data_IF_459762137885
#
_entry.id   IF_459762137885
#
_cell.length_a   1.000
_cell.length_b   1.000
_cell.length_c   1.000
_cell.angle_alpha   90.00
_cell.angle_beta   90.00
_cell.angle_gamma   90.00
#
_symmetry.space_group_name_H-M   'P 1'
#
loop_
_entity.id
_entity.type
_entity.pdbx_description
1 polymer ?
#
# COMPACT_ATOMS: atom_id res chain seq x y z
N UNK A 1 41.88 19.72 -20.33
CA UNK A 1 41.13 19.11 -19.17
C UNK A 1 39.32 19.19 -19.57
N UNK A 2 39.28 18.04 -19.60
CA UNK A 2 37.59 17.68 -20.17
C UNK A 2 37.12 17.46 -18.78
N UNK A 3 36.44 18.36 -18.15
CA UNK A 3 35.81 18.13 -16.96
C UNK A 3 34.68 17.42 -17.66
N UNK A 4 34.55 16.09 -16.80
CA UNK A 4 33.57 14.99 -17.03
C UNK A 4 32.16 16.01 -16.15
N UNK A 5 31.52 16.49 -16.96
CA UNK A 5 30.42 17.83 -16.28
C UNK A 5 29.32 16.07 -16.36
N UNK A 6 29.04 16.03 -15.73
CA UNK A 6 28.15 14.62 -14.84
C UNK A 6 26.82 15.10 -15.80
N UNK A 7 26.51 14.01 -16.56
CA UNK A 7 25.39 14.30 -17.22
C UNK A 7 24.54 14.35 -16.41
N UNK A 8 23.47 15.64 -16.13
CA UNK A 8 22.49 15.45 -14.34
C UNK A 8 21.57 14.87 -15.45
N UNK A 9 20.73 13.42 -15.63
CA UNK A 9 19.29 13.48 -15.84
C UNK A 9 18.45 13.86 -15.28
N UNK A 10 18.13 15.06 -15.28
CA UNK A 10 17.02 16.49 -15.81
C UNK A 10 15.59 15.63 -14.96
N UNK A 11 15.70 14.98 -15.95
CA UNK A 11 14.07 13.56 -15.46
C UNK A 11 13.76 12.66 -14.40
N UNK A 12 15.20 11.95 -14.31
CA UNK A 12 15.30 11.25 -13.15
C UNK A 12 14.97 12.03 -12.01
N UNK A 13 16.11 13.01 -11.59
CA UNK A 13 16.03 13.92 -10.21
C UNK A 13 14.93 14.42 -10.40
N UNK A 14 13.67 15.08 -11.50
CA UNK A 14 12.37 15.69 -11.39
C UNK A 14 11.41 14.47 -11.14
N UNK A 15 11.76 13.02 -11.31
CA UNK A 15 11.12 12.11 -10.81
C UNK A 15 10.83 11.63 -9.30
N UNK A 16 12.27 11.75 -8.92
CA UNK A 16 12.88 11.82 -7.66
C UNK A 16 11.85 12.86 -6.92
N UNK A 17 12.15 14.23 -6.96
CA UNK A 17 11.46 15.25 -6.57
C UNK A 17 10.05 15.13 -6.36
N UNK A 18 9.47 14.45 -7.81
CA UNK A 18 8.11 14.71 -7.61
C UNK A 18 7.65 13.52 -7.01
N UNK A 19 7.77 12.07 -6.79
CA UNK A 19 7.75 11.26 -6.26
C UNK A 19 7.71 11.93 -4.15
N UNK A 20 9.05 12.65 -4.53
CA UNK A 20 8.90 12.82 -2.59
C UNK A 20 7.55 13.93 -2.44
N UNK A 21 7.15 14.72 -3.10
CA UNK A 21 6.01 15.07 -3.45
C UNK A 21 4.65 14.44 -3.56
N UNK A 22 5.05 13.36 -4.24
CA UNK A 22 3.50 12.24 -4.37
C UNK A 22 3.25 11.79 -2.85
N UNK A 23 4.42 11.28 -1.86
CA UNK A 23 4.76 10.83 -0.66
C UNK A 23 3.61 11.85 0.56
N UNK A 24 4.09 13.03 0.25
CA UNK A 24 3.87 14.02 1.21
C UNK A 24 2.39 14.12 0.80
N UNK A 25 1.59 14.22 -0.02
CA UNK A 25 0.21 14.67 -0.45
C UNK A 25 -0.38 13.41 -0.36
N UNK A 26 -0.04 12.05 -0.34
CA UNK A 26 -1.03 11.11 -0.43
C UNK A 26 -0.88 11.21 1.28
N UNK A 27 -0.06 11.57 1.87
CA UNK A 27 -0.27 11.40 3.39
C UNK A 27 -1.80 12.29 4.05
N UNK A 28 -1.48 13.45 3.36
CA UNK A 28 -2.52 14.77 2.94
C UNK A 28 -3.73 13.98 2.59
N UNK A 29 -3.68 13.73 1.69
CA UNK A 29 -4.95 13.14 0.92
C UNK A 29 -5.55 12.12 1.52
N UNK A 30 -4.89 10.58 2.24
CA UNK A 30 -5.45 9.93 2.81
C UNK A 30 -5.89 10.36 4.55
N UNK A 31 -5.23 11.69 5.12
CA UNK A 31 -5.53 12.48 6.38
C UNK A 31 -7.08 12.90 6.37
N UNK A 32 -7.48 13.57 5.05
CA UNK A 32 -8.20 14.42 4.68
C UNK A 32 -9.75 13.50 4.04
N UNK A 33 -9.24 12.42 3.34
CA UNK A 33 -10.42 11.89 2.84
C UNK A 33 -11.16 10.96 4.08
N UNK A 34 -12.47 11.08 3.73
CA UNK A 34 -13.43 10.41 4.92
C UNK A 34 -13.83 9.25 4.11
N UNK A 35 -13.21 8.91 3.08
CA UNK A 35 -14.13 7.60 2.19
C UNK A 35 -13.27 6.35 2.60
N UNK A 36 -14.03 5.53 2.53
CA UNK A 36 -13.53 3.96 2.47
C UNK A 36 -12.25 3.35 1.52
N UNK A 37 -12.14 4.07 0.61
CA UNK A 37 -11.97 3.43 -0.45
C UNK A 37 -10.72 4.90 -0.96
N UNK A 38 -9.05 4.33 -0.21
CA UNK A 38 -8.03 4.80 0.00
C UNK A 38 -7.26 4.93 -1.58
N UNK A 39 -7.53 3.81 -2.08
CA UNK A 39 -6.87 3.86 -3.86
C UNK A 39 -7.52 5.35 -4.46
N UNK A 40 -8.51 5.87 -4.61
CA UNK A 40 -8.83 7.10 -4.98
C UNK A 40 -8.56 8.38 -4.90
N UNK A 41 -7.87 8.62 -3.13
CA UNK A 41 -7.12 9.91 -3.43
C UNK A 41 -5.17 9.22 -3.36
N UNK A 42 -5.14 8.06 -3.75
CA UNK A 42 -4.09 7.83 -4.33
C UNK A 42 -3.74 8.33 -5.86
N UNK A 43 -4.71 7.69 -6.46
CA UNK A 43 -4.71 7.95 -7.87
C UNK A 43 -4.35 9.36 -7.88
N UNK A 44 -5.25 10.27 -7.56
CA UNK A 44 -5.66 11.77 -7.20
C UNK A 44 -4.32 12.20 -7.10
N UNK A 45 -3.28 12.13 -5.74
CA UNK A 45 -2.14 12.26 -5.85
C UNK A 45 -0.96 11.98 -6.68
N UNK A 46 -1.06 10.93 -7.25
CA UNK A 46 0.22 10.61 -8.69
C UNK A 46 -0.44 11.45 -9.72
N UNK A 47 -2.00 11.74 -10.13
CA UNK A 47 -2.11 12.53 -11.39
C UNK A 47 -1.01 14.21 -10.93
N UNK A 48 -1.88 14.68 -9.79
CA UNK A 48 -1.10 16.24 -9.21
C UNK A 48 0.62 15.85 -9.29
N UNK A 49 1.63 14.72 -9.09
CA UNK A 49 2.82 14.37 -9.21
C UNK A 49 3.26 14.75 -10.76
N UNK A 50 2.33 13.51 -11.59
CA UNK A 50 2.67 13.45 -13.08
C UNK A 50 2.62 15.80 -13.63
N UNK A 51 1.70 15.63 -13.14
CA UNK A 51 1.20 17.03 -13.29
C UNK A 51 2.74 18.27 -13.25
N UNK A 52 2.80 18.51 -11.75
CA UNK A 52 4.16 18.63 -11.11
C UNK A 52 5.27 18.46 -11.95
N UNK A 53 5.31 16.98 -12.19
CA UNK A 53 6.65 16.84 -12.85
C UNK A 53 6.82 17.50 -14.32
N UNK A 54 5.48 17.31 -15.16
CA UNK A 54 5.85 17.24 -16.68
C UNK A 54 5.68 19.17 -16.50
N UNK A 55 4.93 19.91 -15.47
CA UNK A 55 5.22 21.67 -15.45
C UNK A 55 6.59 21.97 -15.05
N UNK A 56 6.68 21.37 -14.22
CA UNK A 56 8.83 21.42 -13.81
C UNK A 56 9.33 21.10 -15.14
N UNK A 57 9.70 20.17 -16.11
CA UNK A 57 10.20 19.80 -16.61
C UNK A 57 10.06 20.72 -18.00
N UNK A 58 8.80 21.10 -18.11
CA UNK A 58 9.23 22.63 -19.07
C UNK A 58 9.57 23.51 -18.79
N UNK A 59 9.35 24.21 -17.54
CA UNK A 59 9.84 25.50 -17.01
C UNK A 59 11.14 25.32 -17.03
N UNK A 60 12.06 24.15 -16.74
CA UNK A 60 12.85 24.19 -15.86
C UNK A 60 14.62 24.27 -17.30
N UNK A 61 15.43 25.11 -16.98
CA UNK A 61 15.80 24.86 -17.88
C UNK A 61 16.45 23.66 -18.21
N UNK A 62 17.30 22.87 -19.80
CA UNK A 62 17.58 21.46 -19.95
C UNK A 62 19.06 21.50 -19.69
N UNK A 63 19.71 20.51 -19.22
CA UNK A 63 21.17 20.49 -18.86
C UNK A 63 21.92 18.85 -19.18
N UNK A 64 21.04 18.49 -20.40
CA UNK A 64 21.48 17.16 -20.59
C UNK A 64 21.53 17.19 -21.89
N UNK A 65 23.05 16.58 -22.62
CA UNK A 65 22.77 16.41 -24.12
C UNK A 65 22.10 15.42 -24.12
N UNK A 66 20.71 14.78 -23.64
CA UNK A 66 20.16 13.89 -23.95
C UNK A 66 18.94 14.47 -24.76
N UNK A 67 18.07 13.58 -25.97
CA UNK A 67 17.52 14.61 -26.29
C UNK A 67 16.20 14.63 -25.27
N UNK A 68 15.24 15.80 -25.19
CA UNK A 68 14.11 16.62 -24.07
C UNK A 68 13.28 15.59 -23.91
N UNK A 69 12.79 14.51 -25.15
CA UNK A 69 11.82 13.73 -25.01
C UNK A 69 12.08 12.47 -24.50
N UNK A 70 13.42 11.71 -24.69
CA UNK A 70 13.97 10.79 -23.91
C UNK A 70 14.02 10.81 -22.55
N UNK A 71 14.89 12.37 -21.89
CA UNK A 71 14.84 12.45 -20.60
C UNK A 71 13.82 12.87 -20.02
N UNK A 72 12.58 13.39 -20.82
CA UNK A 72 11.17 13.36 -19.95
C UNK A 72 10.57 11.91 -19.85
N UNK A 73 10.64 11.22 -21.18
CA UNK A 73 9.86 9.65 -21.05
C UNK A 73 9.99 8.77 -19.69
N UNK A 74 12.22 8.91 -19.83
CA UNK A 74 12.59 8.28 -18.90
C UNK A 74 12.45 8.80 -17.32
N UNK A 75 12.11 9.57 -16.74
CA UNK A 75 11.69 10.62 -15.91
C UNK A 75 10.16 9.90 -15.50
N UNK A 76 9.22 10.03 -16.42
CA UNK A 76 7.66 9.37 -15.89
C UNK A 76 7.84 8.59 -15.54
N UNK A 77 8.83 7.24 -16.73
CA UNK A 77 8.98 5.55 -16.52
C UNK A 77 9.24 5.70 -14.77
N UNK A 78 10.31 6.01 -14.36
CA UNK A 78 10.79 6.01 -12.78
C UNK A 78 9.64 6.59 -11.94
N UNK A 79 8.64 7.98 -12.72
CA UNK A 79 7.84 8.17 -11.54
C UNK A 79 6.95 6.91 -11.44
N UNK A 80 6.87 6.07 -12.21
CA UNK A 80 5.65 5.33 -12.35
C UNK A 80 5.60 4.03 -11.77
N UNK A 81 7.50 3.80 -11.85
CA UNK A 81 8.12 2.41 -11.05
C UNK A 81 7.75 2.68 -9.43
N UNK A 82 8.39 4.09 -9.33
CA UNK A 82 7.96 4.19 -7.92
C UNK A 82 6.89 4.45 -7.53
N UNK A 83 5.85 4.76 -8.28
CA UNK A 83 4.51 5.12 -7.50
C UNK A 83 3.94 3.33 -7.08
N UNK A 84 4.23 2.56 -8.51
CA UNK A 84 4.22 1.33 -7.99
C UNK A 84 4.69 0.55 -6.84
N UNK A 85 5.56 0.69 -6.97
CA UNK A 85 6.21 0.25 -6.03
C UNK A 85 5.70 0.59 -4.64
N UNK A 86 5.72 2.13 -4.26
CA UNK A 86 4.73 2.81 -2.97
C UNK A 86 3.57 2.28 -2.88
N UNK A 87 3.17 2.11 -4.16
CA UNK A 87 1.22 1.63 -3.89
C UNK A 87 1.17 0.20 -3.66
N UNK A 88 2.13 -0.68 -4.14
CA UNK A 88 2.51 -2.23 -3.52
C UNK A 88 2.42 -2.06 -2.14
N UNK A 89 3.60 -2.00 -1.59
CA UNK A 89 4.63 -1.60 -0.30
C UNK A 89 3.11 -1.10 0.64
N UNK A 90 2.65 0.35 0.22
CA UNK A 90 1.89 0.76 0.92
C UNK A 90 0.20 -0.09 1.15
N UNK A 91 -0.19 -0.62 0.12
CA UNK A 91 -1.61 -1.80 -0.11
C UNK A 91 -1.44 -3.11 0.23
N UNK A 92 -0.21 -3.71 -0.16
CA UNK A 92 0.40 -5.09 0.02
C UNK A 92 0.75 -5.43 1.58
N UNK A 93 1.80 -4.21 1.70
CA UNK A 93 2.23 -4.53 3.05
C UNK A 93 1.22 -4.08 4.67
N UNK A 94 0.84 -3.12 4.25
CA UNK A 94 0.33 -2.14 5.42
C UNK A 94 -1.70 -2.52 5.21
N UNK A 95 -2.18 -2.59 3.75
CA UNK A 95 -3.36 -2.43 4.34
C UNK A 95 -4.11 -4.12 3.94
N UNK A 96 -3.49 -4.74 3.00
CA UNK A 96 -3.89 -6.04 2.92
C UNK A 96 -3.17 -7.15 3.77
N UNK A 97 -2.07 -6.52 4.28
CA UNK A 97 -1.09 -8.01 4.77
C UNK A 97 -1.46 -8.36 6.14
N UNK A 98 -1.80 -7.66 6.83
CA UNK A 98 -2.46 -7.69 8.44
C UNK A 98 -3.35 -7.97 8.20
N UNK A 99 -4.70 -8.16 7.29
CA UNK A 99 -6.03 -8.32 7.58
C UNK A 99 -6.06 -9.80 6.61
N UNK A 100 -5.11 -10.07 5.78
CA UNK A 100 -4.82 -11.35 4.97
C UNK A 100 -4.51 -12.12 6.72
N UNK A 101 -3.06 -11.67 7.22
CA UNK A 101 -2.61 -12.40 8.18
C UNK A 101 -4.08 -12.60 9.15
N UNK A 102 -4.69 -11.76 9.62
CA UNK A 102 -5.84 -12.47 10.81
C UNK A 102 -6.49 -13.23 9.97
N UNK A 103 -7.09 -13.25 8.96
CA UNK A 103 -7.65 -14.46 8.15
C UNK A 103 -7.06 -15.72 7.93
N UNK A 104 -5.66 -15.54 7.84
CA UNK A 104 -4.85 -16.79 7.81
C UNK A 104 -4.84 -17.22 9.68
N UNK A 105 -4.28 -16.62 10.41
CA UNK A 105 -4.95 -17.15 11.69
C UNK A 105 -6.07 -17.54 11.99
N UNK A 106 -7.66 -17.09 11.33
CA UNK A 106 -8.41 -17.77 11.64
C UNK A 106 -8.61 -19.02 10.71
N UNK A 107 -8.03 -18.84 9.87
CA UNK A 107 -8.01 -20.36 8.86
C UNK A 107 -7.14 -21.33 9.55
N UNK A 108 -5.72 -20.82 10.23
CA UNK A 108 -4.91 -21.87 11.17
C UNK A 108 -5.33 -22.55 12.30
N UNK A 109 -6.46 -21.68 13.43
CA UNK A 109 -7.46 -22.23 14.34
C UNK A 109 -8.69 -22.99 14.45
N UNK A 110 -9.45 -22.76 12.79
CA UNK A 110 -10.30 -23.56 12.71
C UNK A 110 -11.26 -23.42 13.93
N UNK A 111 -12.34 -24.29 13.74
CA UNK A 111 -13.81 -24.05 14.81
C UNK A 111 -13.20 -24.10 16.36
N UNK A 112 -13.60 -23.35 17.06
CA UNK A 112 -15.15 -22.61 16.84
C UNK A 112 -15.21 -21.14 16.73
N UNK A 113 -13.54 -20.65 16.33
CA UNK A 113 -13.38 -19.22 16.13
C UNK A 113 -12.16 -18.53 16.83
N UNK A 114 -12.50 -17.06 16.34
CA UNK A 114 -11.57 -16.43 17.70
C UNK A 114 -12.07 -15.45 18.15
N UNK A 115 -11.91 -15.12 19.36
CA UNK A 115 -12.81 -13.99 20.02
C UNK A 115 -11.69 -12.77 19.82
N UNK A 116 -12.05 -11.40 20.39
CA UNK A 116 -11.84 -10.23 20.01
C UNK A 116 -10.32 -10.36 20.65
N UNK A 117 -10.50 -10.73 22.15
CA UNK A 117 -9.49 -10.47 22.85
C UNK A 117 -8.40 -11.46 22.37
N UNK A 118 -8.39 -12.39 22.12
CA UNK A 118 -7.46 -13.55 21.30
C UNK A 118 -7.05 -12.70 19.98
N UNK A 119 -7.81 -12.36 19.29
CA UNK A 119 -7.43 -11.42 17.68
C UNK A 119 -6.19 -10.64 18.43
N UNK A 120 -6.47 -9.66 19.60
CA UNK A 120 -5.72 -8.47 20.22
C UNK A 120 -4.11 -8.85 20.56
N UNK A 121 -4.77 -10.21 21.16
CA UNK A 121 -3.41 -10.60 21.87
C UNK A 121 -2.27 -10.96 20.48
N UNK A 122 -3.02 -11.52 19.90
CA UNK A 122 -1.95 -12.23 18.90
C UNK A 122 -0.87 -10.94 18.04
N UNK A 123 -1.80 -9.66 18.18
CA UNK A 123 -1.07 -8.38 17.66
C UNK A 123 0.51 -7.95 18.55
N UNK A 124 -0.15 -8.42 19.53
CA UNK A 124 0.68 -7.63 21.07
C UNK A 124 0.05 -6.37 21.21
N UNK A 125 -1.50 -6.01 20.93
CA UNK A 125 -1.67 -4.49 21.39
C UNK A 125 -2.70 -5.18 22.60
N UNK A 126 -2.38 -3.92 23.32
CA UNK A 126 -3.34 -3.55 24.38
C UNK A 126 -4.52 -3.61 24.10
N UNK A 127 -5.10 -4.68 24.70
CA UNK A 127 -6.48 -5.25 24.69
C UNK A 127 -7.44 -3.75 24.93
N UNK A 128 -7.28 -2.76 25.26
CA UNK A 128 -8.19 -1.91 26.02
C UNK A 128 -8.49 -0.90 24.97
N UNK A 129 -7.42 -0.47 24.33
CA UNK A 129 -7.78 0.47 23.14
C UNK A 129 -6.78 0.45 21.61
N UNK A 130 -7.38 -0.64 20.41
CA UNK A 130 -6.71 -0.47 19.53
C UNK A 130 -7.59 -0.13 18.87
N UNK A 131 -7.96 1.06 18.16
CA UNK A 131 -8.84 1.71 17.17
C UNK A 131 -8.46 1.40 15.68
N UNK A 132 -6.95 0.69 14.91
CA UNK A 132 -6.54 -0.30 14.01
C UNK A 132 -7.52 -1.23 13.77
N UNK A 133 -7.40 -2.36 15.08
CA UNK A 133 -7.77 -3.34 14.88
C UNK A 133 -9.50 -3.32 14.76
N UNK A 134 -10.06 -2.81 15.09
CA UNK A 134 -11.29 -2.10 15.32
C UNK A 134 -12.15 -1.64 13.86
N UNK A 135 -11.06 -0.98 13.63
CA UNK A 135 -11.49 -0.60 11.96
C UNK A 135 -11.24 -1.93 11.16
N UNK A 136 -10.15 -2.32 11.59
CA UNK A 136 -9.84 -3.98 10.23
C UNK A 136 -11.01 -4.96 10.66
N UNK A 137 -11.41 -5.29 11.85
CA UNK A 137 -12.36 -6.38 12.24
C UNK A 137 -13.62 -5.62 11.70
N UNK A 138 -13.91 -4.86 11.89
CA UNK A 138 -15.30 -4.22 11.16
C UNK A 138 -15.49 -4.07 9.40
N UNK A 139 -14.17 -3.61 8.83
CA UNK A 139 -13.78 -4.00 7.34
C UNK A 139 -13.95 -5.01 7.40
N UNK A 140 -13.47 -6.15 7.65
CA UNK A 140 -13.79 -7.33 7.57
C UNK A 140 -14.85 -8.39 7.51
N UNK A 141 -15.67 -7.82 8.59
CA UNK A 141 -17.35 -8.00 8.44
C UNK A 141 -17.89 -7.24 7.42
N UNK A 142 -18.09 -6.14 7.51
CA UNK A 142 -18.52 -5.35 6.34
C UNK A 142 -18.50 -5.94 4.75
N UNK A 143 -16.48 -6.37 4.58
CA UNK A 143 -16.13 -7.29 3.64
C UNK A 143 -16.69 -8.65 3.13
N UNK A 144 -17.29 -9.10 4.16
CA UNK A 144 -18.30 -10.67 4.39
C UNK A 144 -17.01 -11.36 4.33
N UNK A 145 -16.08 -11.52 4.71
CA UNK A 145 -15.09 -12.29 5.14
C UNK A 145 -14.58 -12.84 6.52
N UNK A 146 -15.34 -12.45 7.59
CA UNK A 146 -15.59 -12.73 8.92
C UNK A 146 -17.71 -12.86 9.27
N UNK A 147 -17.41 -13.26 10.07
CA UNK A 147 -19.04 -13.36 10.85
C UNK A 147 -19.44 -13.35 11.93
N UNK A 148 -19.82 -12.88 13.11
CA UNK A 148 -20.15 -13.04 14.28
C UNK A 148 -20.70 -14.34 14.49
N UNK A 149 -20.06 -15.45 15.47
CA UNK A 149 -20.34 -16.62 16.17
C UNK A 149 -21.33 -16.79 17.32
N UNK A 150 -21.94 -15.84 18.30
CA UNK A 150 -21.97 -15.64 19.59
C UNK A 150 -20.64 -15.51 20.52
N UNK A 151 -20.93 -14.67 21.59
CA UNK A 151 -20.24 -14.72 22.68
C UNK A 151 -18.85 -13.63 22.15
N UNK A 152 -19.01 -12.50 21.64
CA UNK A 152 -17.63 -12.15 20.93
C UNK A 152 -16.94 -12.24 20.46
N UNK A 153 -17.17 -13.89 19.60
CA UNK A 153 -16.51 -14.96 18.66
C UNK A 153 -16.80 -14.55 17.13
N UNK A 154 -15.91 -14.35 16.57
CA UNK A 154 -16.15 -14.70 15.01
C UNK A 154 -15.28 -15.77 14.50
N UNK A 155 -15.77 -15.49 13.24
CA UNK A 155 -15.57 -17.31 12.32
C UNK A 155 -15.54 -16.45 10.86
N UNK A 156 -14.52 -17.17 10.26
CA UNK A 156 -14.22 -17.32 8.69
C UNK A 156 -15.95 -17.58 8.05
N UNK A 157 -16.06 -16.48 6.73
CA UNK A 157 -17.21 -16.96 6.06
C UNK A 157 -16.64 -17.77 4.96
N UNK A 158 -17.05 -18.27 4.09
CA UNK A 158 -16.55 -18.77 2.87
C UNK A 158 -15.84 -18.07 2.03
N UNK A 159 -15.55 -16.55 1.57
CA UNK A 159 -14.80 -15.75 1.19
C UNK A 159 -13.83 -15.49 1.92
N UNK A 160 -13.82 -15.55 3.30
CA UNK A 160 -12.85 -15.40 3.93
C UNK A 160 -11.81 -16.51 3.53
N UNK A 161 -12.53 -17.84 4.36
CA UNK A 161 -12.03 -19.14 3.76
C UNK A 161 -11.04 -19.43 2.38
N UNK A 162 -11.43 -18.90 1.18
CA UNK A 162 -10.79 -18.95 -0.28
C UNK A 162 -9.85 -18.03 -0.08
N UNK A 163 -10.00 -16.91 0.50
CA UNK A 163 -8.99 -15.99 0.18
C UNK A 163 -7.86 -15.98 0.97
N UNK A 164 -8.10 -16.54 2.36
CA UNK A 164 -6.98 -17.18 3.31
C UNK A 164 -6.17 -18.30 2.61
N UNK A 165 -7.05 -19.42 2.21
CA UNK A 165 -6.53 -20.89 2.23
C UNK A 165 -5.58 -20.55 0.19
N UNK A 166 -5.44 -19.26 -0.16
CA UNK A 166 -5.25 -18.55 -1.75
C UNK A 166 -4.24 -18.35 -1.27
N UNK A 167 -4.37 -17.12 -0.03
CA UNK A 167 -2.83 -16.12 0.29
C UNK A 167 -1.99 -17.60 0.72
N UNK A 168 -2.56 -18.21 1.79
CA UNK A 168 -1.57 -19.31 2.02
C UNK A 168 -0.97 -20.05 1.39
N UNK A 169 -1.87 -20.65 0.49
CA UNK A 169 -0.52 -21.36 -0.34
C UNK A 169 0.06 -20.59 -1.43
N UNK A 170 0.13 -19.38 -1.55
CA UNK A 170 0.74 -18.43 -2.11
C UNK A 170 1.83 -18.11 -1.52
N UNK A 171 2.22 -17.81 -0.37
CA UNK A 171 2.87 -17.73 0.59
C UNK A 171 4.23 -19.19 0.62
N UNK A 172 3.67 -20.21 0.77
CA UNK A 172 4.31 -21.20 0.99
C UNK A 172 4.61 -21.51 -0.34
N UNK A 173 4.25 -21.26 -1.81
CA UNK A 173 4.51 -21.63 -3.17
C UNK A 173 6.25 -20.65 -3.10
N UNK A 174 6.14 -19.48 -2.79
CA UNK A 174 7.36 -18.82 -2.71
C UNK A 174 7.99 -18.23 -1.50
N UNK A 175 8.15 -19.48 -1.04
CA UNK A 175 8.36 -19.69 0.48
C UNK A 175 9.10 -17.81 1.43
N UNK A 176 7.65 -17.50 1.03
CA UNK A 176 7.81 -15.93 1.79
C UNK A 176 7.13 -16.30 3.27
N UNK A 177 8.15 -16.05 4.64
CA UNK A 177 7.95 -15.90 5.70
C UNK A 177 6.38 -15.56 6.35
N UNK A 178 6.28 -16.04 7.54
CA UNK A 178 4.74 -15.40 8.13
C UNK A 178 4.54 -13.90 8.35
N UNK A 179 5.77 -13.33 8.17
CA UNK A 179 5.41 -11.85 8.69
C UNK A 179 5.85 -11.24 7.07
N UNK A 180 4.94 -10.41 6.45
CA UNK A 180 4.65 -9.84 5.65
C UNK A 180 5.55 -8.77 5.94
#
# INVERSE_FOLDING_TARGET
>A
MGGEDGQTMKGILLALASFGFLTAASVVAVRLYPGKKYFKPLIGAFLLAVSAYTLLFAVLPGSSNLDPALDFGNGLFILFLLFNGFWDGIYTSFLTGFSTGILIRFLQKGRPGLTEGEVLRMYQTDPSNNPVMDLRLKNLMEGRYLAAAGEGCYRLRLKGNFFAGLTQTLQSLFHMGAGG
#
